data_IF_893790617795
#
_entry.id   IF_893790617795
#
_cell.length_a   1.000
_cell.length_b   1.000
_cell.length_c   1.000
_cell.angle_alpha   90.00
_cell.angle_beta   90.00
_cell.angle_gamma   90.00
#
_symmetry.space_group_name_H-M   'P 1'
#
loop_
_entity.id
_entity.type
_entity.pdbx_description
1 polymer ?
#
# COMPACT_ATOMS: atom_id res chain seq x y z
N UNK A 1 11.26 -23.95 9.63
CA UNK A 1 10.59 -22.63 9.71
C UNK A 1 9.97 -22.24 8.88
N UNK A 2 8.63 -22.05 8.57
CA UNK A 2 8.15 -22.02 7.67
C UNK A 2 7.28 -20.40 7.49
N UNK A 3 7.37 -19.78 6.50
CA UNK A 3 6.35 -18.09 6.59
C UNK A 3 5.67 -18.33 6.69
N UNK A 4 4.75 -17.45 7.39
CA UNK A 4 3.63 -17.23 8.13
C UNK A 4 2.48 -17.59 7.74
N UNK A 5 2.67 -17.13 6.39
CA UNK A 5 1.32 -17.45 5.63
C UNK A 5 0.78 -18.75 5.34
N UNK A 6 2.04 -19.55 5.66
CA UNK A 6 2.20 -21.26 5.79
C UNK A 6 2.50 -21.82 6.84
N UNK A 7 2.52 -21.32 7.78
CA UNK A 7 2.40 -21.87 9.38
C UNK A 7 1.15 -22.10 10.11
N UNK A 8 1.20 -23.02 10.43
CA UNK A 8 -0.78 -23.12 11.10
C UNK A 8 -0.08 -23.02 12.77
N UNK A 9 1.06 -23.22 13.21
CA UNK A 9 1.82 -22.55 14.74
C UNK A 9 1.75 -20.85 14.72
N UNK A 10 1.95 -20.16 13.84
CA UNK A 10 0.84 -18.26 13.71
C UNK A 10 -0.29 -18.62 13.35
N UNK A 11 -0.62 -18.75 12.49
CA UNK A 11 -2.40 -18.81 12.11
C UNK A 11 -3.26 -19.05 12.74
N UNK A 12 -3.05 -20.56 13.50
CA UNK A 12 -4.15 -21.10 14.05
C UNK A 12 -3.67 -21.02 15.84
N UNK A 13 -2.24 -21.53 15.94
CA UNK A 13 -1.79 -21.29 17.45
C UNK A 13 -1.77 -20.17 18.20
N UNK A 14 -1.36 -19.13 17.62
CA UNK A 14 -0.69 -17.59 17.85
C UNK A 14 -2.11 -16.72 17.70
N UNK A 15 -2.50 -16.56 16.42
CA UNK A 15 -3.43 -15.41 15.95
C UNK A 15 -5.21 -15.97 16.55
N UNK A 16 -5.74 -17.40 15.89
CA UNK A 16 -6.53 -17.37 16.53
C UNK A 16 -6.79 -18.36 17.61
N UNK A 17 -5.78 -18.82 17.99
CA UNK A 17 -5.70 -19.52 19.79
C UNK A 17 -5.38 -18.20 20.83
N UNK A 18 -4.04 -17.91 20.81
CA UNK A 18 -3.94 -16.88 21.91
C UNK A 18 -4.37 -15.74 22.10
N UNK A 19 -3.93 -14.80 20.45
CA UNK A 19 -5.10 -13.43 20.71
C UNK A 19 -6.11 -13.39 20.34
N UNK A 20 -7.11 -14.69 20.25
CA UNK A 20 -8.65 -14.70 19.92
C UNK A 20 -8.93 -14.17 18.52
N UNK A 21 -8.26 -14.19 17.66
CA UNK A 21 -9.05 -13.07 16.48
C UNK A 21 -9.96 -14.37 16.11
N UNK A 22 -11.07 -13.57 15.56
CA UNK A 22 -12.03 -14.28 15.10
C UNK A 22 -12.48 -13.15 13.66
N UNK A 23 -11.45 -12.46 13.25
CA UNK A 23 -12.10 -12.36 11.65
C UNK A 23 -11.73 -13.00 10.28
N UNK A 24 -11.62 -12.50 9.41
CA UNK A 24 -10.95 -13.02 8.07
C UNK A 24 -9.63 -13.22 7.91
N UNK A 25 -8.84 -14.24 7.78
CA UNK A 25 -7.48 -14.07 7.53
C UNK A 25 -7.27 -14.40 5.93
N UNK A 26 -6.33 -13.38 5.73
CA UNK A 26 -6.18 -13.36 4.14
C UNK A 26 -4.54 -13.50 4.10
N UNK A 27 -3.62 -14.20 2.65
CA UNK A 27 -2.55 -14.17 2.87
C UNK A 27 -1.91 -12.42 2.59
N UNK A 28 -1.02 -12.27 2.31
CA UNK A 28 -0.25 -10.92 1.01
C UNK A 28 -0.18 -12.01 0.06
N UNK A 29 0.03 -11.13 -0.87
CA UNK A 29 0.43 -11.09 -2.81
C UNK A 29 1.10 -12.50 -2.74
N UNK A 30 0.25 -13.76 -3.24
CA UNK A 30 1.02 -14.69 -3.66
C UNK A 30 1.63 -15.40 -4.51
N UNK A 31 1.99 -14.13 -5.59
CA UNK A 31 2.99 -13.96 -6.57
C UNK A 31 4.27 -13.27 -6.13
N UNK A 32 4.48 -12.87 -4.97
CA UNK A 32 5.93 -12.17 -4.41
C UNK A 32 6.58 -13.54 -4.00
N UNK A 33 7.81 -13.40 -4.45
CA UNK A 33 9.31 -13.81 -4.33
C UNK A 33 9.32 -14.56 -2.38
N UNK A 34 8.61 -13.92 -1.94
CA UNK A 34 8.98 -14.58 -0.44
C UNK A 34 7.54 -15.61 -0.14
N UNK A 35 6.64 -15.68 -0.92
CA UNK A 35 6.07 -16.74 -1.58
C UNK A 35 6.27 -17.94 -2.12
N UNK A 36 6.86 -17.81 -2.95
CA UNK A 36 6.79 -18.50 -4.67
C UNK A 36 8.29 -19.27 -4.19
N UNK A 37 8.98 -18.64 -3.38
CA UNK A 37 10.36 -19.19 -2.82
C UNK A 37 10.74 -20.32 -1.82
N UNK A 38 9.15 -20.53 -1.26
CA UNK A 38 9.16 -21.38 -0.04
C UNK A 38 8.69 -23.00 -0.94
N UNK A 39 8.49 -23.25 -2.16
CA UNK A 39 8.05 -24.41 -2.82
C UNK A 39 7.01 -24.24 -4.13
N UNK A 40 6.87 -24.97 -4.76
CA UNK A 40 6.24 -25.23 -5.87
C UNK A 40 5.00 -24.65 -5.65
N UNK A 41 4.23 -23.79 -6.37
CA UNK A 41 3.36 -23.06 -5.88
C UNK A 41 2.19 -24.21 -5.93
N UNK A 42 1.84 -25.04 -6.94
CA UNK A 42 0.99 -25.92 -6.94
C UNK A 42 0.21 -26.14 -5.36
N UNK A 43 1.97 -26.89 -4.41
CA UNK A 43 1.65 -27.58 -3.11
C UNK A 43 1.27 -26.34 -1.97
N UNK A 44 1.56 -25.05 -2.32
CA UNK A 44 1.98 -24.35 -1.18
C UNK A 44 0.72 -23.12 -1.46
N UNK A 45 -0.48 -22.99 -2.47
CA UNK A 45 -1.66 -22.84 -2.47
C UNK A 45 -2.89 -23.40 -1.29
N UNK A 46 -2.90 -24.58 -1.34
CA UNK A 46 -3.43 -25.69 -0.59
C UNK A 46 -2.84 -25.59 0.77
N UNK A 47 -1.99 -25.77 0.96
CA UNK A 47 -1.24 -25.71 2.18
C UNK A 47 -1.03 -24.49 3.13
N UNK A 48 -0.91 -22.89 1.88
CA UNK A 48 -1.74 -21.82 3.44
C UNK A 48 -3.34 -21.72 3.73
N UNK A 49 -4.23 -22.47 2.68
CA UNK A 49 -5.36 -22.48 2.93
C UNK A 49 -5.91 -23.45 4.32
N UNK A 50 -4.95 -24.56 4.82
CA UNK A 50 -4.86 -25.64 5.13
C UNK A 50 -4.20 -25.31 6.64
N UNK A 51 -3.09 -24.22 6.87
CA UNK A 51 -2.58 -23.35 7.54
C UNK A 51 -3.60 -22.38 8.10
N UNK A 52 -4.37 -22.27 7.69
CA UNK A 52 -5.54 -21.13 8.15
C UNK A 52 -5.38 -19.97 7.56
N UNK A 53 -5.45 -19.64 6.21
CA UNK A 53 -5.74 -18.44 5.96
C UNK A 53 -7.28 -19.32 4.76
N UNK A 54 -7.81 -17.90 4.95
CA UNK A 54 -9.84 -17.49 4.54
C UNK A 54 -9.52 -17.75 2.93
N UNK A 55 -8.50 -16.45 2.17
CA UNK A 55 -8.35 -15.92 1.28
C UNK A 55 -6.73 -15.71 0.64
N UNK A 56 -6.81 -16.40 -0.41
CA UNK A 56 -5.75 -16.23 -0.90
C UNK A 56 -5.60 -14.80 -1.80
N UNK A 57 -4.92 -14.06 -1.45
CA UNK A 57 -4.91 -12.80 -2.09
C UNK A 57 -3.73 -12.84 -3.52
N UNK A 58 -3.87 -12.14 -4.79
CA UNK A 58 -4.04 -12.44 -6.20
C UNK A 58 -3.11 -13.95 -6.23
N UNK A 59 -3.77 -14.05 -7.73
CA UNK A 59 -3.19 -15.29 -8.46
C UNK A 59 -1.88 -14.94 -9.53
N UNK A 60 -1.01 -15.76 -9.62
CA UNK A 60 -0.12 -15.45 -10.81
C UNK A 60 -0.71 -15.93 -12.00
N UNK A 61 -1.22 -17.11 -12.02
CA UNK A 61 -2.02 -17.45 -13.29
C UNK A 61 -3.92 -17.44 -13.06
N UNK A 62 -4.87 -17.06 -13.17
CA UNK A 62 -6.09 -17.46 -12.52
C UNK A 62 -6.10 -18.89 -13.15
N UNK A 63 -6.29 -19.20 -14.05
CA UNK A 63 -6.77 -20.89 -14.18
C UNK A 63 -6.13 -21.65 -13.45
N UNK A 64 -4.67 -21.90 -13.95
CA UNK A 64 -3.88 -22.65 -12.79
C UNK A 64 -3.99 -23.15 -11.42
N UNK A 65 -3.85 -21.59 -10.97
CA UNK A 65 -4.48 -21.97 -9.51
C UNK A 65 -6.02 -21.78 -8.71
N UNK A 66 -6.64 -21.68 -9.88
CA UNK A 66 -8.14 -22.28 -9.46
C UNK A 66 -8.01 -23.64 -9.68
N UNK A 67 -7.58 -24.13 -10.90
CA UNK A 67 -7.50 -25.80 -10.76
C UNK A 67 -6.83 -26.54 -10.06
N UNK A 68 -5.62 -25.59 -9.65
CA UNK A 68 -4.64 -26.52 -8.37
C UNK A 68 -5.45 -26.56 -6.74
N UNK A 69 -6.05 -25.64 -6.53
CA UNK A 69 -7.47 -25.51 -5.62
C UNK A 69 -8.45 -26.33 -5.51
N UNK A 70 -9.17 -26.09 -6.86
CA UNK A 70 -10.19 -27.69 -7.06
C UNK A 70 -9.52 -28.62 -7.20
N UNK A 71 -8.50 -28.83 -7.18
CA UNK A 71 -7.89 -30.58 -7.29
C UNK A 71 -7.66 -30.63 -5.93
N UNK A 72 -7.03 -29.86 -4.93
CA UNK A 72 -6.85 -29.50 -3.76
C UNK A 72 -8.20 -30.53 -2.76
N UNK A 73 -9.33 -29.47 -3.33
CA UNK A 73 -10.60 -29.72 -2.60
C UNK A 73 -10.93 -31.68 -2.83
N UNK A 74 -11.22 -31.44 -4.44
CA UNK A 74 -11.91 -33.08 -4.83
C UNK A 74 -11.03 -34.07 -4.22
N UNK A 75 -9.35 -33.87 -4.04
CA UNK A 75 -8.66 -34.55 -3.62
C UNK A 75 -8.71 -34.92 -2.22
N UNK A 76 -9.61 -34.10 -1.34
CA UNK A 76 -9.61 -34.16 0.41
C UNK A 76 -8.56 -33.57 0.78
N UNK A 77 -7.05 -32.99 0.05
CA UNK A 77 -6.27 -32.03 0.54
C UNK A 77 -6.58 -30.81 1.65
N UNK A 78 -7.32 -30.13 0.78
CA UNK A 78 -8.03 -29.42 1.34
C UNK A 78 -9.70 -29.88 1.87
N UNK A 79 -9.79 -30.17 3.19
CA UNK A 79 -11.10 -30.87 3.52
C UNK A 79 -12.58 -29.85 3.37
N UNK A 80 -13.35 -30.65 3.35
CA UNK A 80 -14.82 -29.51 2.80
C UNK A 80 -15.10 -28.50 4.34
N UNK A 81 -14.91 -29.45 5.72
CA UNK A 81 -14.87 -28.20 6.59
C UNK A 81 -13.96 -27.50 6.69
N UNK A 82 -12.80 -27.40 5.97
CA UNK A 82 -11.73 -26.42 6.47
C UNK A 82 -12.40 -25.27 5.31
N UNK A 83 -12.74 -25.78 4.14
CA UNK A 83 -13.64 -24.90 3.03
C UNK A 83 -14.69 -24.27 3.65
N UNK A 84 -15.47 -24.87 4.20
CA UNK A 84 -16.70 -24.18 4.43
C UNK A 84 -16.67 -23.51 5.48
N UNK A 85 -15.18 -23.22 6.81
CA UNK A 85 -14.85 -22.29 7.74
C UNK A 85 -14.67 -21.55 6.45
N UNK A 86 -13.21 -21.29 6.15
CA UNK A 86 -13.25 -20.14 4.98
C UNK A 86 -13.89 -19.63 4.51
N UNK A 87 -15.34 -20.03 3.46
CA UNK A 87 -16.02 -19.57 3.16
C UNK A 87 -17.04 -18.64 4.18
N UNK A 88 -17.21 -19.11 5.31
CA UNK A 88 -17.93 -18.42 6.48
C UNK A 88 -17.39 -17.40 7.16
N UNK A 89 -16.39 -17.27 7.14
CA UNK A 89 -15.37 -15.85 7.23
C UNK A 89 -15.47 -15.05 6.17
N UNK A 90 -15.52 -15.16 5.03
CA UNK A 90 -15.63 -14.28 3.74
C UNK A 90 -16.66 -13.85 4.18
N UNK A 91 -18.16 -14.81 3.99
CA UNK A 91 -19.37 -14.36 3.95
C UNK A 91 -19.81 -13.49 4.79
N UNK A 92 -19.32 -13.92 6.17
CA UNK A 92 -19.77 -13.31 7.42
C UNK A 92 -19.37 -11.81 7.45
N UNK A 93 -17.52 -11.73 6.91
CA UNK A 93 -16.88 -9.96 6.49
C UNK A 93 -17.89 -9.26 5.55
N UNK A 94 -18.30 -10.26 4.38
CA UNK A 94 -19.33 -8.93 3.21
C UNK A 94 -20.54 -8.91 4.05
N UNK A 95 -20.98 -9.74 5.29
CA UNK A 95 -22.75 -9.73 5.97
C UNK A 95 -22.38 -8.30 6.79
N UNK A 96 -21.05 -7.89 7.52
CA UNK A 96 -20.93 -7.45 8.28
C UNK A 96 -20.93 -5.63 7.64
N UNK A 97 -20.44 -5.96 6.78
CA UNK A 97 -20.30 -4.55 6.05
C UNK A 97 -21.36 -4.33 5.06
N UNK A 98 -22.73 -4.72 4.79
CA UNK A 98 -24.27 -4.89 4.55
C UNK A 98 -24.03 -4.69 3.28
N UNK A 99 -22.95 -5.69 2.55
CA UNK A 99 -22.87 -5.43 1.16
C UNK A 99 -24.04 -6.38 0.11
N UNK A 100 -24.69 -7.36 0.89
CA UNK A 100 -25.68 -8.26 0.27
C UNK A 100 -27.11 -7.23 0.55
N UNK A 101 -26.98 -6.38 1.72
CA UNK A 101 -28.13 -5.55 1.79
C UNK A 101 -28.34 -4.17 0.61
N UNK A 102 -26.77 -3.71 0.85
CA UNK A 102 -26.70 -2.42 -0.33
C UNK A 102 -26.55 -3.00 -1.75
N UNK A 103 -26.60 -4.34 -2.40
CA UNK A 103 -26.84 -4.94 -3.60
C UNK A 103 -28.39 -4.92 -3.86
N UNK A 104 -28.86 -5.62 -2.86
CA UNK A 104 -30.41 -5.78 -3.31
C UNK A 104 -31.32 -4.12 -3.08
N UNK A 105 -30.53 -3.30 -2.41
CA UNK A 105 -31.36 -1.45 -2.12
C UNK A 105 -30.84 -1.06 -3.34
N UNK A 106 -29.89 -1.87 -4.37
CA UNK A 106 -29.31 -1.05 -5.78
C UNK A 106 -28.74 0.14 -5.21
N UNK A 107 -27.68 0.31 -3.60
CA UNK A 107 -26.50 1.42 -2.96
C UNK A 107 -25.63 0.77 -3.15
N UNK A 108 -25.55 -0.19 -3.57
CA UNK A 108 -23.54 -0.76 -3.28
C UNK A 108 -22.38 0.11 -4.12
N UNK A 109 -23.11 0.79 -5.06
CA UNK A 109 -21.98 2.05 -5.33
C UNK A 109 -22.99 3.08 -5.14
N UNK A 110 -22.59 4.15 -4.94
CA UNK A 110 -22.68 5.57 -4.13
C UNK A 110 -23.14 6.36 -5.54
N UNK A 111 -24.21 7.43 -5.70
CA UNK A 111 -24.03 8.15 -7.11
C UNK A 111 -22.83 9.09 -7.56
N UNK A 112 -23.04 9.30 -8.56
CA UNK A 112 -21.27 10.28 -9.28
C UNK A 112 -21.14 11.29 -7.82
N UNK A 113 -22.36 12.57 -7.39
CA UNK A 113 -21.93 13.00 -6.42
C UNK A 113 -20.36 12.73 -5.20
N UNK A 114 -20.94 11.58 -5.05
CA UNK A 114 -19.85 10.47 -4.28
C UNK A 114 -18.51 11.17 -4.99
N UNK A 115 -18.31 11.73 -5.98
CA UNK A 115 -16.91 11.40 -6.27
C UNK A 115 -16.54 12.90 -5.44
N UNK A 116 -17.23 13.77 -5.00
CA UNK A 116 -16.86 15.38 -5.19
C UNK A 116 -15.77 14.97 -3.64
N UNK A 117 -16.11 14.08 -2.82
CA UNK A 117 -15.31 13.88 -1.67
C UNK A 117 -13.72 13.36 -2.19
N UNK A 118 -13.33 13.20 -3.24
CA UNK A 118 -12.40 12.82 -3.64
C UNK A 118 -11.46 14.29 -3.85
N UNK A 119 -10.39 14.42 -3.50
CA UNK A 119 -9.48 15.69 -3.56
C UNK A 119 -10.12 16.81 -2.82
N UNK A 120 -11.33 16.66 -1.85
CA UNK A 120 -12.22 17.86 -1.44
C UNK A 120 -11.12 18.67 -0.61
N UNK A 121 -11.32 19.77 -0.90
CA UNK A 121 -10.90 20.97 -0.21
C UNK A 121 -10.39 20.40 1.48
N UNK A 122 -11.47 19.76 2.34
CA UNK A 122 -11.35 19.37 3.61
C UNK A 122 -9.84 18.12 3.85
N UNK A 123 -10.04 17.24 2.55
CA UNK A 123 -8.93 16.05 2.56
C UNK A 123 -7.40 16.76 2.13
N UNK A 124 -7.75 17.53 1.73
CA UNK A 124 -6.11 18.70 0.85
C UNK A 124 -5.83 19.46 2.27
N UNK A 125 -6.80 20.09 2.49
CA UNK A 125 -6.10 20.78 3.94
C UNK A 125 -5.54 19.96 5.00
N UNK A 126 -6.31 18.67 5.09
CA UNK A 126 -5.79 18.13 6.38
C UNK A 126 -4.31 17.13 5.92
N UNK A 127 -4.79 16.62 4.76
CA UNK A 127 -2.54 16.39 4.02
C UNK A 127 -2.05 17.67 4.46
N UNK A 128 -2.08 18.77 4.06
CA UNK A 128 -1.37 19.90 4.55
C UNK A 128 -1.27 20.25 5.89
N UNK A 129 -1.61 19.96 6.76
CA UNK A 129 -1.86 19.96 8.45
C UNK A 129 -0.96 18.56 9.00
N UNK A 130 -1.54 17.86 8.16
CA UNK A 130 -0.36 16.13 8.59
C UNK A 130 1.35 16.39 8.15
N UNK A 131 1.35 17.12 7.01
CA UNK A 131 2.75 16.92 6.54
C UNK A 131 3.22 17.99 7.39
N UNK A 132 2.72 18.97 7.58
CA UNK A 132 3.18 20.38 8.43
C UNK A 132 3.59 19.94 10.07
N UNK A 133 2.91 19.58 10.33
CA UNK A 133 3.55 18.78 11.78
C UNK A 133 4.12 17.60 11.89
N UNK A 134 4.60 16.43 10.19
CA UNK A 134 5.07 15.54 9.95
C UNK A 134 6.60 15.46 10.14
N UNK A 135 6.95 17.02 9.98
CA UNK A 135 8.36 17.29 9.77
C UNK A 135 9.52 17.18 10.61
N UNK A 136 10.26 16.39 10.92
CA UNK A 136 10.95 15.93 12.61
C UNK A 136 12.28 16.88 12.04
N UNK A 137 12.94 17.69 12.74
CA UNK A 137 14.14 18.60 12.75
C UNK A 137 15.08 17.36 13.54
N UNK A 138 15.76 16.48 13.05
CA UNK A 138 16.66 15.36 13.73
C UNK A 138 18.30 16.13 14.37
N UNK A 139 18.73 17.58 13.63
CA UNK A 139 19.99 17.71 13.96
C UNK A 139 19.94 19.39 13.18
N UNK A 140 20.61 20.12 14.37
CA UNK A 140 20.69 21.30 13.75
C UNK A 140 21.66 21.74 14.64
N UNK A 141 23.23 21.76 14.61
CA UNK A 141 24.62 22.17 15.36
C UNK A 141 24.74 23.04 14.84
N UNK A 142 24.73 23.92 13.58
CA UNK A 142 25.11 25.16 13.16
C UNK A 142 24.00 26.57 13.49
N UNK A 143 23.06 26.03 14.37
CA UNK A 143 21.51 26.80 14.12
C UNK A 143 21.13 27.65 12.63
N UNK A 144 21.58 26.90 11.52
CA UNK A 144 21.06 27.22 11.00
C UNK A 144 19.58 27.52 10.05
N UNK A 145 18.63 26.82 10.86
CA UNK A 145 17.11 26.91 10.52
C UNK A 145 16.55 28.31 11.70
N UNK A 146 16.23 29.23 10.94
CA UNK A 146 15.00 29.16 9.76
C UNK A 146 16.29 29.92 8.56
N UNK A 147 16.14 29.78 7.43
CA UNK A 147 17.04 30.05 6.13
C UNK A 147 16.30 31.22 5.56
N UNK A 148 17.04 32.46 6.22
CA UNK A 148 16.86 33.63 5.46
C UNK A 148 17.39 34.27 3.89
N UNK A 149 16.73 34.66 2.99
CA UNK A 149 16.60 35.23 1.33
C UNK A 149 18.07 36.22 2.03
N UNK A 150 18.10 36.62 3.27
CA UNK A 150 18.80 37.85 3.51
C UNK A 150 20.62 37.31 3.82
N UNK A 151 20.70 36.43 4.09
CA UNK A 151 22.03 35.48 4.26
C UNK A 151 22.25 34.99 3.43
N UNK A 152 21.56 34.25 3.14
CA UNK A 152 21.64 33.11 1.81
C UNK A 152 20.86 33.35 0.47
N UNK A 153 21.58 34.39 -0.53
CA UNK A 153 20.93 34.36 -1.78
C UNK A 153 20.73 33.36 -2.75
N UNK A 154 21.64 32.87 -2.71
CA UNK A 154 21.58 31.60 -3.68
C UNK A 154 21.02 30.14 -3.11
N UNK A 155 20.96 29.38 -3.27
CA UNK A 155 20.55 27.91 -2.71
C UNK A 155 20.99 27.16 -3.93
N UNK A 156 21.93 25.63 -4.01
CA UNK A 156 21.81 24.98 -4.45
C UNK A 156 20.74 23.89 -4.10
N UNK A 157 19.70 23.05 -4.83
CA UNK A 157 19.04 22.30 -4.63
C UNK A 157 19.34 21.03 -5.55
N UNK A 158 19.98 19.90 -4.60
CA UNK A 158 20.00 18.65 -4.97
C UNK A 158 18.94 17.82 -4.51
N UNK A 159 18.94 16.70 -5.28
CA UNK A 159 17.01 16.25 -5.11
C UNK A 159 17.91 14.46 -4.90
N UNK A 160 18.16 13.89 -4.37
CA UNK A 160 18.25 12.49 -4.55
C UNK A 160 17.47 11.43 -4.07
N UNK A 161 16.99 10.38 -5.18
CA UNK A 161 15.92 9.88 -5.42
C UNK A 161 15.27 9.12 -6.71
N UNK A 162 14.92 8.31 -7.12
CA UNK A 162 13.94 7.72 -8.36
C UNK A 162 13.86 8.88 -8.89
N UNK A 163 13.30 9.15 -10.06
CA UNK A 163 12.48 10.27 -10.56
C UNK A 163 11.28 9.56 -11.00
N UNK A 164 10.53 9.27 -10.56
CA UNK A 164 9.46 8.22 -10.73
C UNK A 164 8.53 7.66 -9.45
N UNK A 165 7.83 8.84 -8.91
CA UNK A 165 6.65 8.08 -7.58
C UNK A 165 6.22 7.09 -7.78
N UNK A 166 5.60 6.12 -6.95
CA UNK A 166 4.70 5.10 -7.16
C UNK A 166 3.66 5.33 -7.67
N UNK A 167 3.09 6.57 -8.19
CA UNK A 167 2.18 6.89 -9.20
C UNK A 167 2.53 6.48 -11.22
N UNK A 168 3.50 6.43 -10.99
CA UNK A 168 4.00 6.65 -12.19
C UNK A 168 4.12 7.77 -12.92
N UNK A 169 4.03 8.96 -12.10
CA UNK A 169 4.52 10.41 -12.06
C UNK A 169 5.95 10.46 -11.86
N UNK A 170 6.71 11.45 -12.69
CA UNK A 170 7.99 11.62 -12.33
C UNK A 170 8.17 12.74 -11.26
N UNK A 171 8.88 12.40 -10.42
CA UNK A 171 9.45 13.40 -9.44
C UNK A 171 9.90 14.78 -9.98
N UNK A 172 8.76 15.83 -9.32
CA UNK A 172 9.00 16.76 -10.01
C UNK A 172 10.59 17.59 -9.05
N UNK A 173 11.17 17.80 -10.16
CA UNK A 173 12.27 18.27 -9.97
C UNK A 173 13.45 17.59 -10.57
N UNK A 174 13.65 16.91 -11.78
CA UNK A 174 14.52 16.10 -12.64
C UNK A 174 15.37 17.15 -13.60
N UNK A 175 16.37 17.08 -12.64
CA UNK A 175 17.53 17.76 -13.00
C UNK A 175 18.69 17.27 -13.56
N UNK A 176 18.36 15.97 -13.65
CA UNK A 176 19.36 15.36 -14.67
C UNK A 176 19.33 15.03 -15.64
N UNK A 177 18.89 16.22 -16.43
CA UNK A 177 18.65 16.24 -18.18
C UNK A 177 19.40 17.24 -18.53
N UNK A 178 19.57 18.80 -17.43
CA UNK A 178 19.93 19.67 -17.51
C UNK A 178 21.56 19.60 -18.01
N UNK A 179 22.13 18.77 -17.61
CA UNK A 179 23.65 19.05 -17.19
C UNK A 179 24.37 18.71 -18.50
N UNK A 180 24.07 18.26 -19.67
CA UNK A 180 24.92 17.98 -20.92
C UNK A 180 23.86 18.51 -21.51
N UNK A 181 24.74 19.96 -22.54
CA UNK A 181 24.26 20.28 -23.56
C UNK A 181 24.03 22.13 -23.48
N UNK A 182 24.83 22.46 -23.99
CA UNK A 182 24.85 24.42 -23.79
C UNK A 182 24.87 25.47 -23.10
N UNK A 183 25.58 26.13 -22.92
CA UNK A 183 26.11 27.56 -22.32
C UNK A 183 24.33 28.36 -22.81
N UNK A 184 24.70 29.46 -21.89
CA UNK A 184 23.64 30.30 -21.81
C UNK A 184 22.13 30.38 -20.32
N UNK A 185 21.90 30.84 -19.95
CA UNK A 185 21.22 31.25 -19.40
C UNK A 185 19.97 30.81 -18.68
N UNK A 186 19.73 30.05 -17.27
CA UNK A 186 19.12 29.95 -16.66
C UNK A 186 17.56 30.89 -16.49
N UNK A 187 16.77 30.34 -17.27
CA UNK A 187 15.39 30.89 -17.10
C UNK A 187 14.40 30.11 -15.94
N UNK A 188 14.33 30.36 -14.72
CA UNK A 188 13.27 29.71 -13.60
C UNK A 188 12.34 29.67 -14.12
N UNK A 189 11.62 28.16 -14.40
CA UNK A 189 10.11 28.04 -13.80
C UNK A 189 10.16 27.29 -12.95
N UNK A 190 8.66 27.50 -12.17
CA UNK A 190 9.05 26.91 -10.86
C UNK A 190 8.22 26.03 -11.12
N UNK A 191 8.91 24.58 -11.28
CA UNK A 191 8.71 23.46 -11.13
C UNK A 191 8.83 23.13 -9.73
N UNK A 192 7.53 23.68 -8.47
CA UNK A 192 7.63 22.94 -7.49
C UNK A 192 5.96 23.29 -6.86
N UNK A 193 5.81 22.21 -6.27
CA UNK A 193 4.48 21.59 -5.71
C UNK A 193 4.35 23.13 -5.03
N UNK A 194 3.06 23.43 -4.39
CA UNK A 194 2.42 24.25 -4.01
C UNK A 194 3.19 23.77 -1.90
N UNK A 195 3.30 22.53 -1.84
CA UNK A 195 3.55 22.07 -0.81
C UNK A 195 4.87 22.10 -0.79
N UNK A 196 5.76 21.41 -1.70
CA UNK A 196 7.43 21.85 -1.52
C UNK A 196 7.33 23.10 -0.95
N UNK A 197 6.60 24.53 -2.11
CA UNK A 197 7.26 25.51 -1.79
C UNK A 197 6.75 25.99 -0.88
N UNK A 198 5.59 25.27 0.34
CA UNK A 198 4.97 25.58 1.49
C UNK A 198 6.28 25.09 2.51
N UNK A 199 6.80 23.79 2.20
CA UNK A 199 7.71 23.43 3.35
C UNK A 199 9.26 24.28 3.69
N UNK A 200 9.57 24.59 2.19
CA UNK A 200 10.60 25.71 2.09
C UNK A 200 10.26 26.66 2.39
N UNK A 201 9.30 27.42 2.47
CA UNK A 201 9.34 28.73 2.91
C UNK A 201 9.06 28.56 4.13
N UNK A 202 8.60 27.52 4.78
CA UNK A 202 8.41 27.39 6.49
C UNK A 202 10.05 27.49 7.38
N UNK A 203 10.84 26.26 6.45
CA UNK A 203 12.39 26.37 6.64
C UNK A 203 12.70 27.68 6.80
N UNK A 204 12.04 28.56 5.98
CA UNK A 204 12.73 30.18 6.06
C UNK A 204 12.13 31.04 7.06
N UNK A 205 11.27 30.72 7.87
CA UNK A 205 10.89 31.63 9.05
C UNK A 205 11.24 31.24 9.93
#
# INVERSE_FOLDING_TARGET
MHMASLSKELLQGLLRGKLGFNGMITTDATNMVGFGCAGRRKELLPKSINAGCDMLLFTKNLKEDYETVLEAVKSGIISEERLNEAVTYILATKASLKLHEKQKSHTLIPDESALDILRCKKHIDMAYQVSDKAITLVKDEQNLLPLSKGKYKKVLTIVLGDAISASGKPAVGDHQSAMMHHGLSMSFRPCLSPLQIRIICRMCR
#
